data_IF_083872958788
#
_entry.id   IF_083872958788
#
_cell.length_a   1.000
_cell.length_b   1.000
_cell.length_c   1.000
_cell.angle_alpha   90.00
_cell.angle_beta   90.00
_cell.angle_gamma   90.00
#
_symmetry.space_group_name_H-M   'P 1'
#
loop_
_entity.id
_entity.type
_entity.pdbx_description
1 polymer ?
#
# COMPACT_ATOMS: atom_id res chain seq x y z
N UNK A 1 4.38 -11.54 2.10
CA UNK A 1 3.33 -10.11 3.02
C UNK A 1 1.78 -10.78 3.00
N UNK A 2 1.36 -11.37 2.34
CA UNK A 2 -0.13 -11.29 2.39
C UNK A 2 -0.57 -12.42 3.63
N UNK A 3 0.27 -13.12 3.86
CA UNK A 3 0.20 -14.29 4.78
C UNK A 3 0.19 -13.08 6.32
N UNK A 4 1.02 -12.63 7.05
CA UNK A 4 0.60 -11.28 7.53
C UNK A 4 -0.27 -10.48 7.90
N UNK A 5 -0.61 -10.07 6.75
CA UNK A 5 -1.84 -9.22 6.40
C UNK A 5 -3.61 -10.23 6.90
N UNK A 6 -2.99 -11.08 6.44
CA UNK A 6 -4.53 -11.86 6.83
C UNK A 6 -4.68 -12.62 8.47
N UNK A 7 -3.83 -12.04 9.02
CA UNK A 7 -3.64 -12.85 10.62
C UNK A 7 -4.96 -11.35 11.29
N UNK A 8 -5.67 -11.62 11.77
CA UNK A 8 -6.38 -11.00 13.25
C UNK A 8 -5.58 -10.27 13.61
N UNK A 9 -4.84 -10.58 14.43
CA UNK A 9 -3.68 -10.01 15.16
C UNK A 9 -3.05 -8.66 14.53
N UNK A 10 -2.46 -8.91 13.61
CA UNK A 10 -1.68 -7.72 12.85
C UNK A 10 -3.00 -6.90 12.14
N UNK A 11 -4.19 -7.17 11.16
CA UNK A 11 -5.53 -6.28 11.83
C UNK A 11 -5.95 -5.59 13.10
N UNK A 12 -5.73 -5.98 13.84
CA UNK A 12 -6.41 -5.35 14.94
C UNK A 12 -5.38 -4.09 15.51
N UNK A 13 -3.96 -4.86 15.61
CA UNK A 13 -2.71 -3.83 15.85
C UNK A 13 -2.45 -2.87 14.76
N UNK A 14 -2.41 -2.86 13.72
CA UNK A 14 -2.44 -1.95 12.62
C UNK A 14 -3.21 -1.54 11.76
N UNK A 15 -4.51 -1.98 11.50
CA UNK A 15 -5.73 -1.50 10.80
C UNK A 15 -5.41 -2.19 9.15
N UNK A 16 -6.42 -2.21 8.81
CA UNK A 16 -6.41 -2.80 7.57
C UNK A 16 -6.03 -2.07 6.74
N UNK A 17 -5.85 -0.94 6.31
CA UNK A 17 -5.06 0.41 5.59
C UNK A 17 -3.57 0.25 5.67
N UNK A 18 -2.59 -0.39 6.71
CA UNK A 18 -1.98 -0.50 6.84
C UNK A 18 -0.57 -0.69 5.71
N UNK A 19 0.30 0.32 5.16
CA UNK A 19 1.02 1.04 6.29
C UNK A 19 0.41 2.60 6.00
N UNK A 20 -0.39 2.50 5.06
CA UNK A 20 -1.36 4.13 4.53
C UNK A 20 -2.49 3.87 5.84
N UNK A 21 -3.35 4.64 5.82
CA UNK A 21 -4.64 5.10 6.69
C UNK A 21 -5.63 5.19 5.91
N UNK A 22 -7.11 5.35 5.95
CA UNK A 22 -8.21 5.14 5.50
C UNK A 22 -8.16 7.22 5.01
N UNK A 23 -7.33 8.16 6.41
CA UNK A 23 -7.29 9.51 6.43
C UNK A 23 -6.57 9.85 4.62
N UNK A 24 -5.83 8.93 4.47
CA UNK A 24 -5.06 9.42 3.19
C UNK A 24 -5.55 9.07 2.09
N UNK A 25 -6.46 7.76 2.22
CA UNK A 25 -6.73 7.51 1.16
C UNK A 25 -8.29 8.58 0.56
N UNK A 26 -9.30 9.32 1.80
CA UNK A 26 -9.92 10.10 1.15
C UNK A 26 -8.90 11.05 0.45
N UNK A 27 -8.42 11.82 1.66
CA UNK A 27 -7.27 12.47 0.77
C UNK A 27 -7.05 12.84 -0.48
N UNK A 28 -6.79 11.80 -0.80
CA UNK A 28 -6.21 11.59 -2.00
C UNK A 28 -7.27 11.25 -3.49
N UNK A 29 -8.44 10.55 -2.73
CA UNK A 29 -9.46 10.71 -3.66
C UNK A 29 -10.26 11.99 -3.63
N UNK A 30 -10.14 12.73 -2.47
CA UNK A 30 -10.29 14.18 -2.96
C UNK A 30 -10.24 14.81 -3.64
N UNK A 31 -8.45 14.70 -3.57
CA UNK A 31 -7.29 15.72 -4.06
C UNK A 31 -7.56 15.68 -5.78
N UNK A 32 -7.48 13.92 -6.09
CA UNK A 32 -7.92 13.03 -7.41
C UNK A 32 -8.98 13.16 -8.03
N UNK A 33 -9.87 14.13 -6.87
CA UNK A 33 -11.53 14.83 -7.96
C UNK A 33 -12.16 13.68 -8.01
N UNK A 34 -12.35 12.93 -6.89
CA UNK A 34 -13.38 11.73 -6.61
C UNK A 34 -14.49 12.09 -6.58
N UNK A 35 -15.98 11.87 -7.47
CA UNK A 35 -17.60 12.23 -7.10
C UNK A 35 -18.00 11.23 -7.53
N UNK A 36 -19.82 11.15 -6.92
CA UNK A 36 -20.77 10.28 -6.94
C UNK A 36 -20.74 10.00 -8.28
N UNK A 37 -20.04 10.31 -9.93
CA UNK A 37 -19.89 9.75 -10.91
C UNK A 37 -18.91 8.77 -11.55
N UNK A 38 -17.99 9.37 -10.40
CA UNK A 38 -16.67 8.39 -10.42
C UNK A 38 -17.16 6.69 -10.58
N UNK A 39 -15.93 6.19 -11.46
CA UNK A 39 -15.54 4.38 -11.29
C UNK A 39 -14.33 4.53 -11.20
N UNK A 40 -14.32 3.95 -9.95
CA UNK A 40 -13.25 3.94 -9.10
C UNK A 40 -12.43 2.20 -9.03
N UNK A 41 -11.30 2.19 -9.25
CA UNK A 41 -11.14 0.71 -8.96
C UNK A 41 -9.81 0.99 -7.79
N UNK A 42 -9.96 -0.08 -7.35
CA UNK A 42 -9.09 -0.35 -5.72
C UNK A 42 -8.27 -1.36 -5.69
N UNK A 43 -6.78 -1.02 -6.49
CA UNK A 43 -6.37 -2.00 -6.45
C UNK A 43 -5.09 -2.77 -5.35
N UNK A 44 -5.61 -3.42 -4.84
CA UNK A 44 -5.10 -4.07 -3.43
C UNK A 44 -5.75 -3.82 -2.67
N UNK A 45 -7.25 -4.05 -2.77
CA UNK A 45 -7.80 -3.72 -1.79
C UNK A 45 -8.38 -4.27 -0.45
N UNK A 46 -7.79 -5.13 -0.46
CA UNK A 46 -7.49 -6.09 1.04
C UNK A 46 -8.53 -6.44 1.50
N UNK A 47 -9.31 -6.18 2.49
CA UNK A 47 -10.65 -6.65 2.96
C UNK A 47 -11.86 -5.77 2.93
N UNK A 48 -11.40 -4.72 1.56
CA UNK A 48 -12.51 -3.82 1.52
C UNK A 48 -12.97 -2.41 2.58
N UNK A 49 -12.05 -2.38 3.63
CA UNK A 49 -12.43 -1.21 4.51
C UNK A 49 -12.10 -0.24 4.07
N UNK A 50 -11.14 0.45 3.33
CA UNK A 50 -10.85 1.38 2.58
C UNK A 50 -11.90 1.87 1.20
N UNK A 51 -12.26 1.01 0.54
CA UNK A 51 -13.18 0.98 -0.20
C UNK A 51 -14.23 1.15 0.44
N UNK A 52 -15.13 0.82 1.31
CA UNK A 52 -16.21 0.89 1.72
C UNK A 52 -16.69 2.51 2.51
N UNK A 53 -15.39 3.24 2.95
CA UNK A 53 -15.15 4.20 3.58
C UNK A 53 -15.62 5.34 2.26
N UNK A 54 -14.66 5.04 1.09
CA UNK A 54 -14.51 5.95 0.33
C UNK A 54 -16.03 6.30 -0.62
N UNK A 55 -16.41 4.52 -0.93
CA UNK A 55 -17.94 4.68 -1.24
C UNK A 55 -18.64 5.51 -0.67
N UNK A 56 -18.74 5.27 0.86
CA UNK A 56 -19.39 6.08 1.17
C UNK A 56 -19.14 7.36 1.41
N UNK A 57 -18.38 8.01 1.47
CA UNK A 57 -17.65 9.53 1.59
C UNK A 57 -18.07 10.02 0.28
N UNK A 58 -17.68 9.85 -1.14
CA UNK A 58 -17.78 9.77 -2.60
C UNK A 58 -19.15 9.67 -2.83
N UNK A 59 -19.88 8.39 -2.62
CA UNK A 59 -21.07 8.12 -3.60
C UNK A 59 -20.54 7.40 -4.41
N UNK A 60 -19.44 6.94 -4.88
CA UNK A 60 -18.66 6.29 -6.55
C UNK A 60 -19.33 4.88 -6.06
N UNK A 61 -18.95 4.37 -7.10
CA UNK A 61 -18.56 2.86 -7.39
C UNK A 61 -17.33 2.41 -7.61
N UNK A 62 -16.99 1.15 -6.38
CA UNK A 62 -15.83 0.96 -6.16
C UNK A 62 -15.48 -0.59 -6.48
N UNK A 63 -14.54 -1.05 -8.05
CA UNK A 63 -14.37 -2.14 -8.08
C UNK A 63 -13.24 -2.68 -7.08
N UNK A 64 -13.28 -3.51 -6.06
CA UNK A 64 -11.67 -3.88 -5.37
C UNK A 64 -11.12 -5.10 -5.72
N UNK A 65 -9.93 -5.03 -5.93
CA UNK A 65 -9.47 -6.24 -6.15
C UNK A 65 -8.24 -6.52 -5.58
N UNK A 66 -7.98 -7.68 -5.17
CA UNK A 66 -6.82 -8.14 -4.22
C UNK A 66 -6.69 -9.49 -4.77
N UNK A 67 -5.18 -10.00 -4.36
CA UNK A 67 -4.55 -11.15 -4.85
C UNK A 67 -5.04 -12.00 -3.64
N UNK A 68 -5.19 -11.53 -2.99
CA UNK A 68 -5.73 -12.91 -1.52
C UNK A 68 -7.27 -13.58 -1.43
N UNK A 69 -7.35 -14.51 -1.55
CA UNK A 69 -8.68 -14.77 -1.60
C UNK A 69 -9.60 -15.12 -0.44
N UNK A 70 -8.66 -14.84 0.60
CA UNK A 70 -8.83 -14.57 2.16
C UNK A 70 -9.47 -13.65 2.37
N UNK A 71 -8.37 -12.14 2.16
CA UNK A 71 -9.22 -11.07 2.18
C UNK A 71 -10.40 -10.79 1.38
N UNK A 72 -10.24 -10.80 0.52
CA UNK A 72 -11.56 -11.09 -0.67
C UNK A 72 -12.78 -12.10 -0.02
N UNK A 73 -12.56 -12.94 0.05
CA UNK A 73 -13.43 -13.63 0.88
C UNK A 73 -14.32 -12.54 2.33
N UNK A 74 -13.17 -11.92 2.94
CA UNK A 74 -13.83 -11.28 4.14
C UNK A 74 -14.91 -9.73 3.52
N UNK A 75 -13.99 -9.52 2.35
CA UNK A 75 -14.38 -8.11 1.75
C UNK A 75 -16.19 -8.17 1.38
N UNK A 76 -15.93 -9.46 0.74
CA UNK A 76 -17.48 -9.89 0.17
C UNK A 76 -18.34 -10.47 1.58
N UNK A 77 -17.97 -10.64 2.74
CA UNK A 77 -18.73 -11.13 3.73
C UNK A 77 -18.88 -9.85 4.60
N UNK A 78 -18.91 -8.82 4.78
CA UNK A 78 -18.64 -7.41 5.24
C UNK A 78 -19.12 -6.67 4.58
N UNK A 79 -18.43 -6.25 3.41
CA UNK A 79 -19.38 -5.09 2.70
C UNK A 79 -20.15 -5.53 1.61
N UNK A 80 -21.69 -5.35 1.65
CA UNK A 80 -22.75 -5.92 0.80
C UNK A 80 -23.40 -4.77 0.68
N UNK A 81 -23.10 -4.19 -0.32
CA UNK A 81 -23.90 -2.87 -0.94
C UNK A 81 -23.68 -2.88 -2.59
N UNK A 82 -24.30 -2.47 -3.42
CA UNK A 82 -24.25 -2.27 -5.08
C UNK A 82 -23.53 -1.63 -5.06
N UNK A 83 -22.68 -0.28 -4.29
CA UNK A 83 -21.67 0.17 -4.98
C UNK A 83 -20.31 -0.37 -4.90
N UNK A 84 -20.34 -1.62 -4.27
CA UNK A 84 -19.12 -2.22 -3.85
C UNK A 84 -19.33 -3.76 -4.35
N UNK A 85 -18.03 -4.03 -5.32
CA UNK A 85 -17.54 -5.23 -6.01
C UNK A 85 -16.49 -5.44 -5.98
N UNK A 86 -16.14 -6.91 -5.41
CA UNK A 86 -15.23 -7.31 -5.18
C UNK A 86 -14.25 -9.15 -5.51
N UNK A 87 -13.48 -8.80 -6.29
CA UNK A 87 -12.97 -9.48 -7.01
C UNK A 87 -11.27 -10.23 -6.61
N UNK A 88 -11.05 -11.51 -6.99
CA UNK A 88 -9.75 -12.21 -6.21
C UNK A 88 -9.14 -12.03 -7.74
N UNK A 89 -7.87 -11.40 -8.01
CA UNK A 89 -7.43 -11.26 -8.98
C UNK A 89 -5.86 -11.36 -8.89
N UNK A 90 -4.52 -11.32 -9.94
CA UNK A 90 -3.65 -10.55 -9.96
C UNK A 90 -4.14 -9.22 -9.99
N UNK A 91 -2.95 -8.56 -9.47
CA UNK A 91 -2.78 -7.01 -9.83
C UNK A 91 -2.38 -6.55 -11.07
N UNK A 92 -1.24 -7.79 -11.60
CA UNK A 92 -1.04 -6.82 -12.81
C UNK A 92 -2.09 -7.58 -14.09
N UNK A 93 -2.76 -8.33 -13.66
CA UNK A 93 -3.61 -8.90 -15.26
C UNK A 93 -4.91 -8.79 -14.27
N UNK A 94 -5.66 -8.24 -13.69
CA UNK A 94 -7.49 -7.77 -13.56
C UNK A 94 -8.32 -8.97 -14.79
N UNK A 95 -9.52 -9.00 -14.54
CA UNK A 95 -10.59 -9.49 -15.41
C UNK A 95 -11.42 -8.37 -16.15
N UNK A 96 -10.93 -7.08 -15.61
CA UNK A 96 -11.66 -5.83 -16.04
C UNK A 96 -11.35 -5.74 -17.27
N UNK A 97 -12.32 -5.01 -17.91
CA UNK A 97 -12.39 -4.31 -19.39
C UNK A 97 -11.42 -2.84 -19.38
N UNK A 98 -10.98 -2.71 -20.12
CA UNK A 98 -9.87 -1.80 -20.81
C UNK A 98 -10.78 -0.39 -20.60
N UNK A 99 -9.68 0.82 -20.15
CA UNK A 99 -10.73 2.08 -19.71
C UNK A 99 -12.19 1.82 -18.93
N UNK A 100 -12.26 0.80 -18.24
CA UNK A 100 -13.65 0.97 -17.20
C UNK A 100 -13.58 2.15 -15.95
N UNK A 101 -12.52 2.63 -15.80
CA UNK A 101 -12.60 3.37 -14.76
C UNK A 101 -11.83 4.93 -15.37
N UNK A 102 -12.27 5.95 -14.36
CA UNK A 102 -11.85 7.00 -14.29
C UNK A 102 -11.13 7.42 -13.10
N UNK A 103 -10.88 6.54 -12.13
CA UNK A 103 -9.98 6.42 -11.18
C UNK A 103 -9.48 5.57 -10.69
N UNK A 104 -7.95 5.30 -10.40
CA UNK A 104 -7.78 3.96 -9.93
C UNK A 104 -7.01 4.62 -8.52
N UNK A 105 -7.25 3.82 -7.09
CA UNK A 105 -6.56 3.90 -5.87
C UNK A 105 -5.63 2.47 -6.08
N UNK A 106 -4.48 2.93 -5.39
CA UNK A 106 -3.38 1.51 -4.93
C UNK A 106 -2.42 2.36 -3.94
N UNK A 107 -2.42 1.44 -2.61
CA UNK A 107 -1.78 2.17 -1.56
C UNK A 107 -0.79 0.80 -0.87
N UNK A 108 0.40 0.84 -1.03
CA UNK A 108 1.62 0.42 -0.51
C UNK A 108 1.78 -1.09 -1.70
N UNK A 109 1.33 -0.80 -3.02
CA UNK A 109 1.27 -2.04 -3.67
C UNK A 109 2.56 -2.03 -4.51
N UNK A 110 2.78 -0.63 -5.31
CA UNK A 110 4.02 -1.19 -6.10
C UNK A 110 5.43 -1.01 -5.03
N UNK A 111 5.50 -0.44 -4.24
CA UNK A 111 6.67 -0.46 -2.99
C UNK A 111 6.60 -2.02 -2.71
N UNK A 112 5.86 -3.32 -2.87
CA UNK A 112 5.65 -4.62 -2.16
C UNK A 112 6.06 -5.88 -3.56
N UNK A 113 5.48 -5.22 -4.76
CA UNK A 113 6.11 -5.74 -6.03
C UNK A 113 6.96 -5.76 -6.39
N UNK A 114 7.37 -6.98 -6.84
CA UNK A 114 8.95 -7.62 -7.70
C UNK A 114 9.01 -6.45 -8.68
N UNK A 115 7.37 -6.52 -9.38
CA UNK A 115 7.48 -5.78 -10.63
C UNK A 115 6.03 -4.48 -10.66
N UNK A 116 6.73 -3.70 -10.11
CA UNK A 116 5.83 -2.60 -9.94
C UNK A 116 5.33 -2.23 -11.50
N UNK A 117 6.33 -2.23 -12.43
CA UNK A 117 5.89 -1.53 -13.70
C UNK A 117 5.13 -2.46 -14.29
N UNK A 118 4.38 -3.85 -14.09
CA UNK A 118 3.57 -4.57 -14.30
C UNK A 118 1.74 -4.29 -14.21
N UNK A 119 1.85 -3.96 -12.83
CA UNK A 119 0.88 -3.09 -11.75
C UNK A 119 0.67 -1.50 -12.99
N UNK A 120 1.52 -0.84 -12.98
CA UNK A 120 2.05 0.28 -13.42
C UNK A 120 1.05 0.20 -15.03
N UNK A 121 1.31 -0.47 -15.73
CA UNK A 121 0.67 -0.94 -16.78
C UNK A 121 -0.51 -1.43 -17.31
N UNK A 122 -0.90 -2.57 -16.23
CA UNK A 122 -2.40 -2.87 -16.04
C UNK A 122 -3.03 -1.35 -15.71
N UNK A 123 -2.58 -0.60 -14.48
CA UNK A 123 -3.32 0.22 -14.19
C UNK A 123 -3.43 1.75 -15.15
N UNK A 124 -2.59 1.45 -16.17
CA UNK A 124 -3.08 2.24 -17.39
C UNK A 124 -3.78 1.68 -18.63
N UNK A 125 -4.11 0.70 -18.68
CA UNK A 125 -4.92 -0.29 -19.91
C UNK A 125 -6.66 -0.12 -18.81
N UNK A 126 -6.68 0.27 -17.73
CA UNK A 126 -7.66 -0.32 -16.53
C UNK A 126 -8.36 1.34 -16.59
N UNK A 127 -7.62 2.45 -16.61
CA UNK A 127 -8.16 3.99 -16.47
C UNK A 127 -8.87 4.41 -18.04
N UNK A 128 -9.69 4.90 -18.07
CA UNK A 128 -9.72 5.75 -19.31
C UNK A 128 -9.02 6.77 -19.75
N UNK A 129 -9.16 7.20 -20.88
CA UNK A 129 -8.64 8.59 -21.04
C UNK A 129 -8.89 9.66 -20.08
N UNK A 130 -7.66 10.63 -19.59
CA UNK A 130 -7.48 11.49 -19.19
C UNK A 130 -7.61 10.44 -17.40
N UNK A 131 -7.81 9.17 -17.15
CA UNK A 131 -8.32 8.91 -16.03
C UNK A 131 -7.37 9.26 -14.65
N UNK A 132 -7.56 9.33 -13.39
CA UNK A 132 -6.65 9.39 -12.10
C UNK A 132 -6.24 8.28 -11.64
N UNK A 133 -4.70 8.17 -11.86
CA UNK A 133 -4.12 7.38 -10.71
C UNK A 133 -3.45 8.49 -9.54
N UNK A 134 -4.22 7.76 -8.49
CA UNK A 134 -3.99 7.66 -6.96
C UNK A 134 -3.09 6.84 -6.17
N UNK A 135 -1.98 7.12 -5.68
CA UNK A 135 -0.99 6.09 -5.50
C UNK A 135 -0.49 6.58 -3.98
N UNK A 136 0.30 5.66 -2.99
CA UNK A 136 1.05 6.09 -1.58
C UNK A 136 1.30 5.10 -1.59
N UNK A 137 2.83 5.62 -1.63
CA UNK A 137 4.10 4.29 -0.93
C UNK A 137 4.83 4.71 0.00
N UNK A 138 5.94 3.54 0.35
CA UNK A 138 7.06 3.70 1.48
C UNK A 138 8.38 5.23 0.72
N UNK A 139 8.68 5.50 1.42
CA UNK A 139 9.49 6.71 0.46
C UNK A 139 10.82 6.52 1.21
N UNK A 140 12.06 6.20 0.67
CA UNK A 140 13.67 6.41 1.14
C UNK A 140 13.83 7.90 1.24
N UNK A 141 14.49 8.31 1.89
CA UNK A 141 14.64 10.32 1.59
C UNK A 141 16.40 10.19 1.05
N UNK A 142 16.78 8.93 1.82
CA UNK A 142 18.64 8.79 1.45
C UNK A 142 18.99 7.58 1.60
N UNK A 143 19.09 6.75 0.58
CA UNK A 143 19.54 5.30 0.90
C UNK A 143 20.90 5.36 1.31
N UNK A 144 21.74 6.44 0.61
CA UNK A 144 23.30 6.03 1.30
C UNK A 144 23.19 6.39 2.94
N UNK A 145 22.35 6.82 3.79
CA UNK A 145 22.73 6.90 5.28
C UNK A 145 21.75 6.03 5.96
N UNK A 146 21.05 5.21 5.34
CA UNK A 146 20.49 4.09 5.97
C UNK A 146 21.34 2.85 6.69
N UNK A 147 21.70 2.08 7.83
CA UNK A 147 22.23 1.20 7.90
C UNK A 147 22.12 -0.04 7.20
N UNK A 148 23.14 -0.96 7.33
CA UNK A 148 22.82 -2.69 6.99
C UNK A 148 21.65 -3.01 7.63
N UNK A 149 20.88 -3.30 8.61
CA UNK A 149 20.03 -3.67 9.10
C UNK A 149 18.68 -2.75 8.40
N UNK A 150 18.42 -2.04 8.18
CA UNK A 150 17.46 -1.27 7.68
C UNK A 150 17.31 -1.08 6.38
N UNK A 151 18.60 -1.45 5.60
CA UNK A 151 18.78 -1.69 3.86
C UNK A 151 17.98 -3.49 3.92
N UNK A 152 18.75 -4.19 4.58
CA UNK A 152 17.89 -6.10 5.23
C UNK A 152 16.55 -5.83 5.09
N UNK A 153 15.73 -4.49 6.09
CA UNK A 153 14.61 -5.34 6.42
C UNK A 153 13.67 -4.81 5.01
N UNK A 154 14.39 -3.37 4.34
CA UNK A 154 13.56 -2.78 3.24
C UNK A 154 13.08 -4.03 2.52
N UNK A 155 14.39 -4.56 2.14
CA UNK A 155 14.77 -5.61 0.97
C UNK A 155 13.86 -6.63 1.40
N UNK A 156 13.63 -7.51 2.82
CA UNK A 156 13.10 -8.75 2.90
C UNK A 156 11.61 -7.90 2.68
N UNK A 157 10.96 -6.72 2.92
CA UNK A 157 9.47 -6.18 2.63
C UNK A 157 9.15 -6.27 1.61
N UNK A 158 10.10 -5.25 0.95
CA UNK A 158 9.62 -4.53 -0.25
C UNK A 158 10.43 -4.65 -1.62
N UNK A 159 11.35 -6.18 -1.56
CA UNK A 159 12.05 -6.50 -2.42
C UNK A 159 13.64 -5.69 -2.62
N UNK A 160 14.54 -6.24 -3.60
CA UNK A 160 16.07 -5.60 -3.87
C UNK A 160 15.19 -4.45 -5.28
N UNK A 161 16.22 -3.33 -5.42
CA UNK A 161 17.12 -3.06 -6.52
C UNK A 161 15.85 -1.76 -7.06
N UNK A 162 14.78 -1.10 -6.29
CA UNK A 162 13.61 -0.13 -6.92
C UNK A 162 14.52 1.19 -5.72
N UNK A 163 14.37 2.20 -6.56
CA UNK A 163 14.96 3.46 -6.09
C UNK A 163 13.46 4.25 -5.55
N UNK A 164 13.12 4.38 -4.32
CA UNK A 164 12.45 4.16 -3.64
C UNK A 164 12.35 5.85 -3.16
N UNK A 165 13.05 6.69 -3.63
CA UNK A 165 12.79 8.04 -3.31
C UNK A 165 11.90 8.44 -3.97
N UNK A 166 11.64 9.98 -3.10
CA UNK A 166 10.44 10.68 -4.37
C UNK A 166 10.81 10.71 -5.78
N UNK A 167 12.00 11.02 -6.07
CA UNK A 167 12.17 11.29 -7.61
C UNK A 167 12.11 9.53 -8.66
N UNK A 168 12.63 8.78 -7.77
CA UNK A 168 12.64 7.25 -8.10
C UNK A 168 11.21 7.06 -8.28
N UNK A 169 9.90 7.27 -7.42
CA UNK A 169 8.67 7.00 -7.50
C UNK A 169 8.39 7.36 -8.73
N UNK A 170 8.19 9.09 -8.97
CA UNK A 170 7.87 9.93 -9.90
C UNK A 170 8.26 9.26 -11.41
N UNK A 171 9.98 9.30 -11.58
CA UNK A 171 10.21 8.42 -12.77
C UNK A 171 9.75 7.57 -13.31
N UNK A 172 9.67 6.24 -12.45
CA UNK A 172 8.75 5.25 -12.23
C UNK A 172 7.12 5.16 -13.04
N UNK A 173 6.98 6.20 -12.33
CA UNK A 173 5.04 6.51 -12.53
C UNK A 173 5.06 6.89 -14.07
N UNK A 174 5.85 7.76 -14.53
CA UNK A 174 6.26 8.37 -15.55
C UNK A 174 6.54 7.65 -16.85
N UNK A 175 7.38 6.87 -16.38
CA UNK A 175 8.16 5.89 -17.56
C UNK A 175 6.95 5.04 -17.76
N UNK A 176 5.47 4.39 -17.30
CA UNK A 176 5.23 3.73 -17.13
C UNK A 176 3.28 4.71 -18.04
N UNK A 177 3.75 5.98 -18.44
CA UNK A 177 2.44 6.51 -19.45
C UNK A 177 1.69 7.44 -18.29
N UNK A 178 1.90 7.35 -17.17
CA UNK A 178 1.74 8.80 -16.31
C UNK A 178 2.19 10.02 -16.58
N UNK A 179 1.33 11.50 -16.79
CA UNK A 179 1.60 12.47 -16.39
C UNK A 179 1.30 13.34 -14.85
N UNK A 180 2.67 13.37 -13.86
CA UNK A 180 2.57 13.70 -12.25
C UNK A 180 1.60 15.29 -12.54
N UNK A 181 0.89 15.02 -11.49
CA UNK A 181 -0.34 16.59 -11.66
C UNK A 181 0.54 16.71 -10.08
N UNK A 182 0.52 15.62 -8.94
CA UNK A 182 1.18 16.39 -7.65
C UNK A 182 1.85 15.16 -6.84
N UNK A 183 3.03 15.29 -6.36
CA UNK A 183 3.98 14.40 -5.58
C UNK A 183 3.63 15.09 -4.12
N UNK A 184 3.83 14.21 -2.72
CA UNK A 184 3.76 14.86 -1.64
C UNK A 184 4.61 14.04 -0.88
N UNK A 185 5.63 14.42 0.02
CA UNK A 185 5.60 13.61 1.27
C UNK A 185 5.01 13.59 2.43
N UNK A 186 4.14 12.49 3.11
CA UNK A 186 2.93 12.29 4.13
C UNK A 186 3.97 11.75 5.40
N UNK A 187 5.22 12.83 5.73
CA UNK A 187 5.74 12.43 7.03
C UNK A 187 4.83 11.98 8.48
N UNK A 188 3.49 12.65 8.62
CA UNK A 188 2.67 12.57 9.35
C UNK A 188 2.39 10.86 9.53
N UNK A 189 2.15 10.21 8.33
CA UNK A 189 1.78 9.14 7.91
C UNK A 189 2.74 7.95 8.82
N UNK A 190 3.76 8.38 8.63
CA UNK A 190 5.04 7.66 8.58
C UNK A 190 4.82 8.12 10.51
N UNK A 191 4.89 9.17 11.40
CA UNK A 191 5.22 9.16 12.98
C UNK A 191 4.34 8.32 13.14
N UNK A 192 2.95 8.41 12.68
CA UNK A 192 1.98 7.13 13.62
C UNK A 192 2.04 5.99 13.02
N UNK A 193 2.83 5.58 12.03
CA UNK A 193 3.24 4.11 11.52
C UNK A 193 4.53 3.62 12.99
N UNK A 194 5.42 5.00 13.23
CA UNK A 194 6.69 4.43 13.83
C UNK A 194 5.92 4.17 15.47
N UNK A 195 4.38 4.54 16.26
CA UNK A 195 4.03 4.62 17.08
C UNK A 195 3.55 3.35 16.97
N UNK A 196 2.81 2.74 16.02
CA UNK A 196 2.61 1.79 15.97
C UNK A 196 3.17 0.11 15.80
N UNK A 197 4.13 0.49 15.39
CA UNK A 197 5.14 -0.49 14.99
C UNK A 197 5.68 -0.64 16.49
N UNK A 198 6.80 0.82 17.11
CA UNK A 198 6.93 0.27 18.60
C UNK A 198 5.98 -0.28 19.77
N UNK A 199 4.63 -0.26 19.69
CA UNK A 199 3.62 -1.02 20.43
C UNK A 199 4.06 -2.32 20.36
N UNK A 200 3.51 -2.82 18.72
CA UNK A 200 3.67 -4.26 17.89
C UNK A 200 4.92 -4.78 18.41
N UNK A 201 5.93 -4.03 18.42
CA UNK A 201 7.16 -4.73 18.79
C UNK A 201 7.32 -5.24 20.33
N UNK A 202 6.32 -4.64 20.75
CA UNK A 202 6.59 -4.70 22.40
C UNK A 202 5.83 -6.07 23.02
N UNK A 203 4.51 -6.14 21.88
CA UNK A 203 3.47 -7.08 21.91
C UNK A 203 4.23 -8.61 21.49
N UNK A 204 4.86 -8.19 20.33
CA UNK A 204 5.75 -9.63 19.73
C UNK A 204 6.81 -9.82 20.48
N UNK A 205 7.16 -9.21 21.29
CA UNK A 205 8.44 -10.07 22.34
C UNK A 205 7.59 -10.81 23.22
N UNK A 206 6.68 -9.96 23.91
CA UNK A 206 5.91 -11.12 25.18
C UNK A 206 5.45 -12.47 23.96
N UNK A 207 5.16 -12.42 23.13
CA UNK A 207 4.58 -13.66 22.48
C UNK A 207 5.68 -14.50 21.82
N UNK A 208 6.90 -14.12 21.20
CA UNK A 208 7.70 -14.85 21.66
C UNK A 208 8.61 -15.90 22.93
N UNK A 209 7.71 -14.70 24.00
CA UNK A 209 9.03 -15.57 25.18
C UNK A 209 7.90 -16.77 25.58
N UNK A 210 6.77 -16.81 25.15
CA UNK A 210 5.54 -17.29 25.86
C UNK A 210 5.54 -18.39 24.55
N UNK A 211 6.03 -18.98 23.53
CA UNK A 211 6.22 -19.52 22.60
C UNK A 211 5.08 -19.52 21.22
N UNK A 212 4.23 -18.29 21.65
CA UNK A 212 3.11 -18.40 20.60
C UNK A 212 3.20 -17.55 19.03
N UNK A 213 4.11 -17.42 18.66
CA UNK A 213 4.56 -16.56 17.46
C UNK A 213 6.01 -16.83 17.08
N UNK A 214 6.34 -17.79 15.88
CA UNK A 214 7.68 -17.55 15.38
C UNK A 214 7.64 -16.33 14.41
N UNK A 215 8.93 -15.94 13.99
CA UNK A 215 9.02 -15.16 12.64
C UNK A 215 9.15 -15.55 11.46
N UNK A 216 9.52 -16.91 11.74
CA UNK A 216 9.16 -17.77 10.17
C UNK A 216 7.60 -17.72 9.85
N UNK A 217 6.99 -17.97 11.05
CA UNK A 217 5.27 -18.35 10.33
C UNK A 217 4.72 -16.43 9.90
N UNK A 218 5.58 -15.45 10.32
CA UNK A 218 5.10 -14.05 9.79
C UNK A 218 6.25 -13.83 8.36
N UNK A 219 6.88 -14.92 7.91
CA UNK A 219 7.88 -14.32 6.67
C UNK A 219 9.04 -13.58 7.04
N UNK A 220 9.13 -13.45 8.32
CA UNK A 220 10.33 -12.55 8.46
C UNK A 220 11.74 -13.75 9.12
N UNK A 221 11.87 -14.39 8.95
CA UNK A 221 12.61 -15.64 9.40
C UNK A 221 14.12 -15.03 8.83
N UNK A 222 14.40 -14.80 8.20
CA UNK A 222 15.43 -13.76 7.54
C UNK A 222 16.07 -13.15 8.61
N UNK A 223 15.15 -12.24 9.18
CA UNK A 223 15.80 -11.48 10.65
C UNK A 223 15.89 -12.02 12.02
N UNK A 224 15.82 -13.33 12.12
CA UNK A 224 15.41 -13.96 13.16
C UNK A 224 16.63 -13.43 14.65
N UNK A 225 17.43 -13.54 13.49
CA UNK A 225 19.16 -13.73 14.48
C UNK A 225 18.86 -11.58 15.35
N UNK A 226 18.84 -11.47 14.24
CA UNK A 226 18.85 -9.69 14.81
C UNK A 226 17.76 -9.05 14.58
N UNK A 227 16.57 -9.57 14.91
CA UNK A 227 15.28 -8.99 14.52
C UNK A 227 14.83 -7.14 15.59
N UNK A 228 15.44 -8.00 17.06
CA UNK A 228 15.08 -6.08 17.86
C UNK A 228 16.43 -4.97 17.09
N UNK A 229 18.17 -5.30 16.81
CA UNK A 229 18.43 -5.32 16.47
C UNK A 229 17.72 -4.18 14.94
N UNK A 230 17.58 -4.84 13.99
CA UNK A 230 17.24 -3.84 12.20
C UNK A 230 15.66 -3.54 12.63
N UNK A 231 14.53 -3.68 14.36
CA UNK A 231 13.57 -3.17 13.98
C UNK A 231 14.04 -1.79 14.86
N UNK A 232 15.00 -1.31 16.19
CA UNK A 232 15.64 -0.63 16.30
C UNK A 232 16.25 0.39 15.78
N UNK A 233 16.78 0.13 14.61
CA UNK A 233 17.70 0.64 13.63
C UNK A 233 16.40 1.54 12.81
N UNK A 234 15.31 0.10 12.48
CA UNK A 234 14.14 1.21 11.22
C UNK A 234 13.31 2.16 12.49
N UNK A 235 13.13 1.79 13.32
CA UNK A 235 12.59 2.88 14.15
C UNK A 235 13.28 4.41 14.57
N UNK A 236 14.99 4.11 14.30
CA UNK A 236 15.65 5.75 14.32
C UNK A 236 15.52 5.85 12.60
N UNK A 237 15.70 5.18 11.77
CA UNK A 237 15.72 5.56 10.40
C UNK A 237 13.98 6.99 10.57
N UNK A 238 12.75 5.70 10.73
CA UNK A 238 11.70 6.50 11.24
C UNK A 238 11.68 8.17 11.58
N UNK A 239 12.02 8.32 12.83
CA UNK A 239 12.40 9.37 13.97
C UNK A 239 13.50 10.44 12.81
N UNK A 240 14.51 9.92 12.29
CA UNK A 240 15.67 10.73 11.19
C UNK A 240 15.02 11.09 10.01
N UNK A 241 13.91 10.48 9.99
CA UNK A 241 13.10 10.69 8.37
C UNK A 241 13.72 10.78 7.26
N UNK A 242 14.65 9.55 7.59
CA UNK A 242 15.44 8.76 6.46
C UNK A 242 14.23 7.62 5.64
N UNK A 243 13.53 7.16 6.24
CA UNK A 243 12.15 6.38 6.23
C UNK A 243 10.76 7.34 6.29
N UNK A 244 10.09 7.72 4.97
CA UNK A 244 9.07 8.17 4.85
C UNK A 244 8.04 7.81 4.55
N UNK A 245 6.68 8.41 3.96
CA UNK A 245 5.94 7.97 2.97
C UNK A 245 5.42 8.78 1.62
N UNK A 246 5.28 8.68 0.73
CA UNK A 246 4.48 9.66 -0.35
C UNK A 246 3.19 9.40 -0.63
N UNK A 247 2.42 10.30 -1.30
CA UNK A 247 1.62 10.62 -1.93
C UNK A 247 1.45 11.04 -3.39
N UNK A 248 0.85 10.59 -4.79
CA UNK A 248 1.33 10.75 -5.92
C UNK A 248 -0.11 10.80 -6.80
N UNK A 249 -0.65 11.83 -7.53
CA UNK A 249 -1.53 11.53 -8.09
C UNK A 249 -0.91 11.94 -9.80
N UNK A 250 -1.06 11.17 -10.44
CA UNK A 250 -1.18 10.88 -12.00
C UNK A 250 -2.09 11.38 -12.73
N UNK A 251 -2.19 11.57 -14.18
CA UNK A 251 -2.87 11.10 -14.75
C UNK A 251 -2.56 10.75 -16.00
N UNK A 252 -3.22 9.77 -17.00
CA UNK A 252 -3.42 8.53 -17.94
C UNK A 252 -2.92 9.63 -19.12
N UNK A 253 -1.09 9.84 -19.50
CA UNK A 253 -1.04 9.96 -20.81
C UNK A 253 -1.54 9.85 -22.05
N UNK A 254 -1.61 10.75 -22.82
CA UNK A 254 -2.51 10.54 -24.17
C UNK A 254 -1.74 9.75 -25.06
N UNK A 255 -1.63 8.62 -25.55
CA UNK A 255 -1.16 7.64 -26.91
C UNK A 255 -0.74 8.48 -27.94
#
# INVERSE_FOLDING_TARGET
>A
MDGVRSLPLFRRYFGDAFPSNSNLAIDLCKRGGVSKTSQLIHLGCGPGTVSSIVSSKFGCTISGIDSSPNLIGAALTEWKRESLNFECAPLNKTPLTDASATHLLTESRLSVDRNPSQILGETHRLLSDNGILMNSELVVTNSSLLDENVNRFLDTIFGQDEDRSMDGWVNLIEANGFDIIEAREERQIMKANRKKLGRAMVGFRLLQRTGGLSLSELGLGALEDDFNEVVNSTLTAMDDGLISYGSFISRRSRA
#
